data_IF_024826687301
#
_entry.id   IF_024826687301
#
_cell.length_a   1.000
_cell.length_b   1.000
_cell.length_c   1.000
_cell.angle_alpha   90.00
_cell.angle_beta   90.00
_cell.angle_gamma   90.00
#
_symmetry.space_group_name_H-M   'P 1'
#
loop_
_entity.id
_entity.type
_entity.pdbx_description
1 polymer ?
#
# COMPACT_ATOMS: atom_id res chain seq x y z
N UNK A 1 -11.88 -3.52 -15.02
CA UNK A 1 -11.74 -3.13 -13.95
C UNK A 1 -11.07 -1.95 -13.65
N UNK A 2 -10.94 -1.40 -12.78
CA UNK A 2 -10.15 0.02 -12.04
C UNK A 2 -9.52 -0.20 -11.37
N UNK A 3 -8.86 0.36 -10.57
CA UNK A 3 -7.72 0.30 -9.27
C UNK A 3 -7.30 1.38 -8.91
N UNK A 4 -7.23 1.93 -8.05
CA UNK A 4 -6.61 3.29 -7.14
C UNK A 4 -5.56 2.12 -5.89
N UNK A 5 -4.74 3.65 -5.85
CA UNK A 5 -3.32 3.01 -4.50
C UNK A 5 -3.21 3.93 -3.65
N UNK A 6 -3.09 3.61 -2.37
CA UNK A 6 -2.70 4.47 -1.48
C UNK A 6 -1.13 3.74 -0.74
N UNK A 7 0.14 4.58 -1.38
CA UNK A 7 1.25 4.01 -0.75
C UNK A 7 2.18 4.79 0.13
N UNK A 8 2.91 4.42 0.87
CA UNK A 8 3.50 5.30 1.98
C UNK A 8 5.25 4.66 1.69
N UNK A 9 5.67 3.95 2.01
CA UNK A 9 7.15 3.85 1.90
C UNK A 9 7.69 3.79 0.61
N UNK A 10 6.97 3.18 -0.66
CA UNK A 10 7.02 2.94 -1.85
C UNK A 10 6.97 4.36 -2.48
N UNK A 11 6.34 5.29 -2.20
CA UNK A 11 6.57 6.84 -2.64
C UNK A 11 6.09 7.06 -3.61
N UNK A 12 5.47 6.43 -4.24
CA UNK A 12 4.54 6.31 -5.37
C UNK A 12 4.96 5.50 -6.96
N UNK A 13 5.86 4.63 -6.34
CA UNK A 13 6.53 3.57 -6.94
C UNK A 13 5.38 2.47 -8.00
N UNK A 14 4.77 2.32 -6.49
CA UNK A 14 3.45 1.09 -7.08
C UNK A 14 2.88 1.92 -7.85
N UNK A 15 2.23 3.26 -8.15
CA UNK A 15 0.95 4.04 -9.27
C UNK A 15 1.89 4.44 -10.02
N UNK A 16 3.61 4.76 -10.20
CA UNK A 16 4.12 4.85 -11.62
C UNK A 16 4.52 3.45 -12.03
N UNK A 17 4.61 2.68 -11.29
CA UNK A 17 4.54 1.00 -12.22
C UNK A 17 3.11 0.66 -12.99
N UNK A 18 2.34 0.92 -12.27
CA UNK A 18 1.07 0.21 -13.01
C UNK A 18 0.81 1.80 -13.79
N UNK A 19 1.22 3.14 -14.20
CA UNK A 19 0.95 4.06 -15.48
C UNK A 19 1.86 3.85 -16.37
N UNK A 20 3.37 3.19 -16.08
CA UNK A 20 3.74 2.95 -17.23
C UNK A 20 3.91 1.59 -18.18
N UNK A 21 2.10 0.79 -17.79
CA UNK A 21 1.56 -0.01 -18.88
C UNK A 21 1.26 0.99 -19.81
N UNK A 22 0.78 0.84 -21.01
CA UNK A 22 0.51 1.27 -22.13
C UNK A 22 -1.03 0.95 -22.26
N UNK A 23 -1.58 2.07 -22.40
CA UNK A 23 -3.29 2.18 -22.11
C UNK A 23 -3.82 2.25 -20.76
N UNK A 24 -2.84 2.15 -19.36
CA UNK A 24 -3.21 3.18 -18.37
C UNK A 24 -4.46 3.68 -17.78
N UNK A 25 -4.87 4.87 -18.89
CA UNK A 25 -6.05 5.51 -18.48
C UNK A 25 -7.35 4.36 -18.40
N UNK A 26 -7.43 3.04 -19.20
CA UNK A 26 -8.46 2.18 -19.14
C UNK A 26 -8.75 1.91 -17.50
N UNK A 27 -7.51 1.81 -16.82
CA UNK A 27 -7.83 1.08 -15.36
C UNK A 27 -7.42 2.02 -14.08
N UNK A 28 -6.17 2.66 -14.45
CA UNK A 28 -5.70 3.34 -13.00
C UNK A 28 -6.73 4.75 -13.07
N UNK A 29 -7.25 4.94 -11.66
CA UNK A 29 -8.34 5.95 -11.44
C UNK A 29 -6.98 7.57 -10.88
N UNK A 30 -6.08 6.41 -10.13
CA UNK A 30 -5.95 7.44 -9.09
C UNK A 30 -4.61 6.63 -8.03
N UNK A 31 -3.81 7.55 -6.85
CA UNK A 31 -3.01 7.24 -6.15
C UNK A 31 -2.77 8.61 -5.70
N UNK A 32 -2.41 8.40 -4.11
CA UNK A 32 -2.04 9.01 -3.18
C UNK A 32 -0.54 8.44 -2.19
N UNK A 33 0.08 9.28 -2.07
CA UNK A 33 1.44 8.84 -1.12
C UNK A 33 0.65 9.34 0.61
N UNK A 34 0.66 8.51 1.56
CA UNK A 34 -0.04 8.97 2.66
C UNK A 34 1.36 8.36 3.70
N UNK A 35 2.03 9.13 3.72
CA UNK A 35 3.14 8.89 4.55
C UNK A 35 3.01 9.72 6.21
N UNK A 36 2.36 10.46 6.25
CA UNK A 36 2.38 11.13 7.39
C UNK A 36 1.09 10.82 8.15
N UNK A 37 0.57 10.85 8.88
CA UNK A 37 -0.65 11.15 9.88
C UNK A 37 -1.65 12.34 9.19
N UNK A 38 -1.08 13.18 8.73
CA UNK A 38 -1.76 14.19 8.33
C UNK A 38 -2.11 14.06 7.09
N UNK A 39 -1.42 13.69 5.68
CA UNK A 39 -1.80 12.96 4.51
C UNK A 39 -3.18 11.87 4.71
N UNK A 40 -2.55 11.00 5.30
CA UNK A 40 -3.95 10.09 5.54
C UNK A 40 -4.97 10.28 5.92
N UNK A 41 -4.95 11.27 6.74
CA UNK A 41 -6.07 11.96 6.95
C UNK A 41 -6.76 13.08 5.70
N UNK A 42 -5.79 13.86 5.21
CA UNK A 42 -6.33 14.76 4.25
C UNK A 42 -6.59 13.97 2.85
N UNK A 43 -6.17 12.79 2.63
CA UNK A 43 -6.08 12.02 1.27
C UNK A 43 -7.16 10.78 1.10
N UNK A 44 -6.90 10.14 2.69
CA UNK A 44 -7.67 8.94 2.50
C UNK A 44 -9.09 8.65 3.07
N UNK A 45 -9.54 9.89 4.24
CA UNK A 45 -10.45 9.65 4.54
C UNK A 45 -10.89 8.31 5.60
N UNK A 46 -9.95 7.84 6.74
CA UNK A 46 -10.10 6.52 7.10
C UNK A 46 -11.45 6.69 7.97
N UNK A 47 -11.77 5.20 8.14
CA UNK A 47 -12.81 5.24 9.34
C UNK A 47 -12.05 4.81 10.91
N UNK A 48 -12.08 6.17 11.43
CA UNK A 48 -11.36 6.39 12.99
C UNK A 48 -11.60 4.61 13.93
N UNK A 49 -13.23 4.69 13.44
CA UNK A 49 -13.43 3.67 14.50
C UNK A 49 -12.79 2.31 13.84
N UNK A 50 -12.72 1.84 12.86
CA UNK A 50 -11.77 0.77 12.08
C UNK A 50 -10.62 0.75 12.57
N UNK A 51 -9.93 1.81 12.54
CA UNK A 51 -8.34 1.26 13.04
C UNK A 51 -7.91 1.65 14.01
N UNK A 52 -8.89 2.19 15.07
CA UNK A 52 -8.37 2.47 16.61
C UNK A 52 -7.56 1.58 17.42
N UNK A 53 -8.50 0.28 17.19
CA UNK A 53 -7.51 -0.74 17.95
C UNK A 53 -6.65 -1.67 17.01
N UNK A 54 -6.43 -1.01 15.66
CA UNK A 54 -5.69 -1.82 15.23
C UNK A 54 -3.85 -1.48 15.10
N UNK A 55 -3.02 -2.20 15.35
CA UNK A 55 -1.79 -1.74 15.62
C UNK A 55 -1.02 -1.15 14.26
N UNK A 56 -0.17 -0.23 14.26
CA UNK A 56 0.55 -0.07 12.84
C UNK A 56 1.78 -1.10 12.39
N UNK A 57 1.57 -1.02 10.81
CA UNK A 57 2.44 -1.89 9.93
C UNK A 57 1.74 -3.49 10.31
N UNK A 58 0.60 -3.74 10.46
CA UNK A 58 0.31 -4.71 10.31
C UNK A 58 -1.05 -5.19 9.22
N UNK A 59 -0.77 -6.44 8.98
CA UNK A 59 -1.71 -6.61 7.82
C UNK A 59 -3.30 -6.11 7.91
N UNK A 60 -3.54 -6.35 9.19
CA UNK A 60 -5.19 -5.46 9.33
C UNK A 60 -4.94 -3.99 9.13
N UNK A 61 -4.20 -3.22 9.38
CA UNK A 61 -4.18 -1.83 9.19
C UNK A 61 -4.05 -1.81 7.71
N UNK A 62 -3.12 -2.51 7.22
CA UNK A 62 -2.95 -1.61 5.41
C UNK A 62 -4.45 -2.25 4.74
N UNK A 63 -4.71 -3.13 5.18
CA UNK A 63 -6.10 -3.62 4.72
C UNK A 63 -7.37 -2.89 4.53
N UNK A 64 -7.43 -1.95 5.72
CA UNK A 64 -8.24 -0.86 5.94
C UNK A 64 -7.75 0.13 4.88
N UNK A 65 -6.47 0.43 4.90
CA UNK A 65 -5.83 1.65 3.67
C UNK A 65 -6.72 1.19 2.41
N UNK A 66 -6.41 -0.29 1.83
CA UNK A 66 -6.47 -0.43 0.87
C UNK A 66 -7.92 -0.47 0.60
N UNK A 67 -8.68 -0.62 1.68
CA UNK A 67 -10.36 -0.74 1.41
C UNK A 67 -10.87 0.90 0.98
N UNK A 68 -10.30 1.65 1.61
CA UNK A 68 -10.28 3.24 1.51
C UNK A 68 -10.05 3.86 0.75
N UNK A 69 -8.85 3.43 -0.15
CA UNK A 69 -8.04 3.94 -1.29
C UNK A 69 -9.16 3.35 -2.81
N UNK A 70 -9.89 2.04 -2.49
CA UNK A 70 -11.08 1.55 -3.18
C UNK A 70 -12.08 2.68 -3.02
N UNK A 71 -12.17 2.96 -2.19
CA UNK A 71 -14.15 3.50 -1.77
C UNK A 71 -14.11 5.27 -1.82
N UNK A 72 -12.64 5.59 -1.77
CA UNK A 72 -12.85 6.65 -2.30
C UNK A 72 -12.92 7.49 -3.59
N UNK A 73 -12.35 6.47 -4.93
CA UNK A 73 -12.41 6.40 -5.92
C UNK A 73 -13.67 5.89 -6.49
N UNK A 74 -14.30 4.50 -5.73
CA UNK A 74 -14.83 3.69 -6.40
C UNK A 74 -14.81 2.99 -7.35
N UNK A 75 -13.17 2.17 -7.50
CA UNK A 75 -12.18 1.31 -7.93
C UNK A 75 -13.04 -0.07 -7.83
N UNK A 76 -12.18 -0.98 -8.48
CA UNK A 76 -12.43 -2.67 -8.49
C UNK A 76 -12.21 -3.05 -7.40
N UNK A 77 -10.46 -2.23 -7.68
CA UNK A 77 -9.39 -2.89 -6.53
C UNK A 77 -8.90 -1.53 -6.15
N UNK A 78 -8.34 -1.59 -4.96
CA UNK A 78 -7.63 -0.64 -3.85
C UNK A 78 -6.20 -1.64 -3.23
N UNK A 79 -5.45 -1.09 -3.50
CA UNK A 79 -3.91 -1.47 -3.36
C UNK A 79 -3.47 -0.83 -2.16
N UNK A 80 -2.70 -0.85 -1.11
CA UNK A 80 -2.29 -0.31 -0.17
C UNK A 80 -0.52 -0.85 0.44
N UNK A 81 -0.10 -0.05 0.67
CA UNK A 81 1.73 -0.50 0.89
C UNK A 81 1.90 0.52 2.51
N UNK A 82 2.02 -0.15 3.78
CA UNK A 82 2.80 0.35 4.55
C UNK A 82 4.29 -0.05 4.96
N UNK A 83 5.11 0.81 5.65
CA UNK A 83 6.34 0.16 5.61
C UNK A 83 7.43 0.94 6.21
N UNK A 84 8.62 -0.01 6.74
CA UNK A 84 9.68 1.16 7.26
C UNK A 84 10.84 0.50 6.31
N UNK A 85 11.33 1.33 5.58
CA UNK A 85 12.20 1.41 4.56
C UNK A 85 13.74 1.64 4.79
N UNK A 86 13.71 2.14 6.08
CA UNK A 86 15.03 2.50 6.75
C UNK A 86 15.81 3.70 6.74
N UNK A 87 17.12 3.84 6.72
CA UNK A 87 17.66 3.15 7.68
C UNK A 87 17.16 2.85 8.64
N UNK A 88 16.82 4.09 9.78
CA UNK A 88 15.92 3.77 11.16
C UNK A 88 15.28 2.56 11.11
N UNK A 89 14.34 2.51 12.41
CA UNK A 89 12.78 1.71 12.54
C UNK A 89 12.07 2.29 12.78
N UNK A 90 11.02 2.35 12.85
CA UNK A 90 9.65 3.16 13.40
C UNK A 90 9.64 2.98 14.42
N UNK A 91 8.91 4.16 15.12
CA UNK A 91 8.90 4.81 16.62
C UNK A 91 8.26 3.39 17.33
N UNK A 92 7.46 2.38 16.42
CA UNK A 92 6.49 1.32 17.01
C UNK A 92 7.38 0.51 17.48
N UNK A 93 8.73 0.42 17.49
CA UNK A 93 9.64 -0.76 17.69
C UNK A 93 9.52 -1.70 16.28
N UNK A 94 9.38 -1.65 15.15
CA UNK A 94 9.93 -2.16 14.09
C UNK A 94 11.07 -1.47 13.42
N UNK A 95 12.05 -2.79 12.96
CA UNK A 95 13.58 -2.20 12.64
C UNK A 95 12.96 -2.12 11.30
N UNK A 96 14.23 -1.93 10.24
CA UNK A 96 14.31 -1.30 8.75
C UNK A 96 13.80 -2.66 7.99
N UNK A 97 13.24 -2.55 6.56
CA UNK A 97 13.08 -3.37 5.88
C UNK A 97 11.81 -4.54 6.06
N UNK A 98 10.87 -4.03 6.56
CA UNK A 98 9.56 -4.40 6.70
C UNK A 98 8.02 -3.75 5.68
N UNK A 99 7.58 -4.41 5.24
CA UNK A 99 6.22 -3.84 4.56
C UNK A 99 5.02 -4.54 4.52
N UNK A 100 4.17 -4.23 4.75
CA UNK A 100 2.63 -4.75 4.70
C UNK A 100 1.78 -4.48 3.61
N UNK A 101 1.31 -5.30 3.17
CA UNK A 101 0.93 -4.46 1.44
C UNK A 101 -0.61 -5.16 1.73
N UNK A 102 -1.77 -5.01 0.92
CA UNK A 102 -3.05 -5.32 1.20
C UNK A 102 -3.79 -4.50 -0.45
N UNK A 103 -4.16 -6.16 -1.02
CA UNK A 103 -5.64 -5.60 -2.02
C UNK A 103 -6.82 -6.03 -1.06
N UNK A 104 -7.73 -4.92 -1.62
CA UNK A 104 -8.94 -5.02 -1.56
C UNK A 104 -9.80 -4.70 -2.49
N UNK A 105 -10.94 -5.75 -3.05
CA UNK A 105 -11.77 -5.83 -4.22
C UNK A 105 -12.39 -7.31 -4.19
N UNK A 106 -12.63 -7.68 -5.64
CA UNK A 106 -13.48 -9.03 -5.42
C UNK A 106 -12.83 -9.87 -4.77
N UNK A 107 -11.56 -9.99 -4.75
CA UNK A 107 -10.69 -10.90 -3.77
C UNK A 107 -9.72 -9.85 -2.55
N UNK A 108 -9.57 -10.53 -1.77
CA UNK A 108 -9.17 -9.26 -1.07
C UNK A 108 -8.20 -10.27 0.31
N UNK A 109 -6.62 -10.00 0.06
CA UNK A 109 -5.37 -10.24 0.19
C UNK A 109 -4.86 -9.85 1.45
N UNK A 110 -3.61 -10.02 1.71
CA UNK A 110 -2.59 -9.07 2.40
C UNK A 110 -1.72 -9.83 2.17
N UNK A 111 -0.11 -9.50 2.95
CA UNK A 111 1.05 -10.06 2.91
C UNK A 111 2.09 -8.99 3.37
N UNK A 112 3.23 -9.66 4.19
CA UNK A 112 4.24 -8.58 4.93
C UNK A 112 5.07 -9.41 4.26
N UNK A 113 6.63 -8.24 3.70
CA UNK A 113 7.52 -8.56 3.46
C UNK A 113 8.77 -8.45 4.36
N UNK A 114 9.95 -8.91 4.18
CA UNK A 114 10.40 -8.58 5.05
C UNK A 114 12.20 -8.84 4.01
N UNK A 115 12.93 -8.29 4.38
CA UNK A 115 13.59 -7.95 3.66
C UNK A 115 15.51 -8.36 4.05
N UNK A 116 15.54 -8.12 5.86
CA UNK A 116 16.54 -7.94 6.37
C UNK A 116 17.80 -7.07 5.81
N UNK A 117 17.07 -5.84 4.96
CA UNK A 117 18.36 -5.01 4.45
C UNK A 117 17.82 -3.35 5.10
N UNK A 118 19.17 -2.53 5.12
CA UNK A 118 18.58 -1.04 5.70
C UNK A 118 18.74 -0.15 5.11
N UNK A 119 19.17 -0.30 3.45
CA UNK A 119 19.19 0.49 2.44
C UNK A 119 17.82 0.52 2.02
N UNK A 120 17.43 2.02 2.17
CA UNK A 120 16.03 2.56 2.50
C UNK A 120 15.80 2.60 0.51
N UNK A 121 16.60 3.26 -0.41
CA UNK A 121 16.05 2.65 -2.38
C UNK A 121 15.67 1.74 -1.98
N UNK A 122 16.55 0.36 -1.81
CA UNK A 122 16.54 -0.78 -1.95
C UNK A 122 14.99 -1.69 -1.63
N UNK A 123 15.18 -0.89 -0.65
CA UNK A 123 13.93 -1.54 0.04
C UNK A 123 12.63 -1.15 -0.28
N UNK A 124 12.78 0.17 -0.50
CA UNK A 124 11.57 0.59 -1.90
C UNK A 124 11.22 0.37 -2.89
N UNK A 125 12.23 -0.65 -3.38
CA UNK A 125 11.99 -0.96 -4.92
C UNK A 125 12.01 -2.55 -4.63
N UNK A 126 12.13 -3.16 -3.45
CA UNK A 126 11.63 -4.42 -3.15
C UNK A 126 10.08 -4.55 -2.59
N UNK A 127 9.72 -3.50 -1.44
CA UNK A 127 8.35 -3.67 -1.26
C UNK A 127 7.73 -3.06 -2.42
N UNK A 128 7.80 -2.78 -3.58
CA UNK A 128 7.30 -2.08 -4.48
C UNK A 128 6.78 -3.43 -5.63
N UNK A 129 7.74 -4.52 -6.00
CA UNK A 129 7.95 -5.17 -6.60
C UNK A 129 6.82 -6.42 -5.95
N UNK A 130 6.76 -6.38 -4.50
CA UNK A 130 5.89 -7.39 -3.80
C UNK A 130 4.65 -6.67 -3.85
N UNK A 131 4.08 -5.94 -3.82
CA UNK A 131 3.08 -5.20 -4.01
C UNK A 131 2.49 -5.32 -5.69
N UNK A 132 3.08 -5.01 -6.47
CA UNK A 132 2.71 -5.96 -8.00
C UNK A 132 2.69 -7.53 -8.21
N UNK A 133 3.52 -7.93 -7.47
CA UNK A 133 3.04 -9.77 -7.47
C UNK A 133 2.37 -9.88 -6.70
N UNK A 134 1.73 -9.08 -5.02
CA UNK A 134 0.31 -9.89 -4.51
C UNK A 134 -1.07 -8.94 -5.43
N UNK A 135 -0.85 -7.81 -6.46
CA UNK A 135 -1.87 -7.65 -6.78
C UNK A 135 -2.16 -8.71 -8.17
N UNK A 136 -1.29 -9.24 -8.52
CA UNK A 136 -1.22 -10.11 -9.96
C UNK A 136 -1.88 -11.03 -9.43
N UNK A 137 -1.21 -11.84 -8.12
CA UNK A 137 -2.28 -12.94 -7.32
C UNK A 137 -3.48 -12.72 -7.30
N UNK A 138 -4.02 -11.39 -6.34
CA UNK A 138 -5.22 -11.56 -6.25
C UNK A 138 -6.35 -11.48 -7.68
N UNK A 139 -5.52 -10.58 -9.12
CA UNK A 139 -6.04 -10.64 -10.22
C UNK A 139 -5.91 -12.35 -10.90
N UNK A 140 -5.28 -12.95 -10.49
CA UNK A 140 -5.87 -14.56 -10.75
C UNK A 140 -6.60 -15.31 -10.46
N UNK A 141 -6.95 -15.20 -9.01
CA UNK A 141 -7.93 -15.66 -8.14
C UNK A 141 -9.59 -15.51 -9.01
#
# INVERSE_FOLDING_TARGET
DTVSVAESSTGGLISANLLSVPGASAFFQGGSVVYTLASRRAFLDLDRDRVRELKPLTEEMVAEFARAAREKLDTTWGIAELGAAGPAGTPYGHGPGISVIAISGPCSISSTTRTSDDDRHSNMLAFTEAGLLLFRRALQT
#
